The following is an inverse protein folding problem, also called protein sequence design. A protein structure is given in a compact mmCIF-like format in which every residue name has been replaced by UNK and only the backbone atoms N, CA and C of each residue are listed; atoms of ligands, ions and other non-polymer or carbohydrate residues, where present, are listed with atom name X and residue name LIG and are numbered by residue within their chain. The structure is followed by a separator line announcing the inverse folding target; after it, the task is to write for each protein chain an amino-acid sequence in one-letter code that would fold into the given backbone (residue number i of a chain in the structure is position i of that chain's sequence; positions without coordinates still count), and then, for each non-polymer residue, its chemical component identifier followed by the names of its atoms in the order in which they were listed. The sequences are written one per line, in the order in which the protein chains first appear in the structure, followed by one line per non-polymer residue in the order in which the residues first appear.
data_IF_012782381511
#
_entry.id   IF_012782381511
#
_cell.length_a   1.000
_cell.length_b   1.000
_cell.length_c   1.000
_cell.angle_alpha   90.00
_cell.angle_beta   90.00
_cell.angle_gamma   90.00
#
_symmetry.space_group_name_H-M   'P 1'
#
loop_
_entity.id
_entity.type
_entity.pdbx_description
1 polymer ?
#
# COMPACT_ATOMS: atom_id res chain seq x y z
N UNK A 1 21.55 -4.42 -8.19
CA UNK A 1 20.36 -4.18 -7.38
C UNK A 1 19.13 -3.64 -8.50
N UNK A 2 19.49 -2.70 -9.09
CA UNK A 2 18.53 -2.13 -10.09
C UNK A 2 17.27 -2.78 -11.05
N UNK A 3 17.84 -4.24 -11.19
CA UNK A 3 17.42 -4.99 -12.60
C UNK A 3 16.27 -5.22 -11.97
N UNK A 4 14.87 -5.42 -12.73
CA UNK A 4 13.84 -6.12 -12.70
C UNK A 4 14.07 -7.68 -12.35
N UNK A 5 13.26 -8.28 -10.65
CA UNK A 5 13.09 -9.74 -11.49
C UNK A 5 12.42 -10.96 -12.33
N UNK A 6 13.14 -11.75 -12.59
CA UNK A 6 12.29 -12.24 -13.44
C UNK A 6 10.98 -13.03 -13.03
N UNK A 7 9.99 -13.18 -13.97
CA UNK A 7 8.47 -13.18 -13.67
C UNK A 7 7.70 -11.91 -12.97
N UNK A 8 8.27 -11.15 -12.30
CA UNK A 8 7.64 -10.08 -11.63
C UNK A 8 6.99 -9.24 -13.06
N UNK A 9 5.44 -8.69 -12.41
CA UNK A 9 4.63 -8.44 -13.72
C UNK A 9 3.83 -7.07 -13.24
N UNK A 10 4.39 -6.44 -12.36
CA UNK A 10 4.50 -5.16 -11.65
C UNK A 10 5.21 -4.14 -12.43
N UNK A 11 4.81 -2.92 -12.03
CA UNK A 11 5.86 -1.86 -12.81
C UNK A 11 7.38 -1.85 -11.47
N UNK A 12 8.39 -1.69 -12.36
CA UNK A 12 9.60 -1.64 -11.44
C UNK A 12 10.10 -0.64 -11.82
N UNK A 13 10.57 0.63 -11.23
CA UNK A 13 11.07 1.85 -11.11
C UNK A 13 12.07 2.08 -10.57
N UNK A 14 13.09 2.37 -11.19
CA UNK A 14 14.72 2.70 -10.82
C UNK A 14 14.97 4.19 -10.94
N UNK A 15 16.08 4.76 -10.16
CA UNK A 15 16.65 6.26 -10.18
C UNK A 15 16.47 6.43 -11.80
N UNK A 16 16.68 5.89 -12.90
CA UNK A 16 16.75 6.50 -14.26
C UNK A 16 15.33 6.76 -14.86
N UNK A 17 14.23 6.15 -14.53
CA UNK A 17 13.13 5.60 -14.69
C UNK A 17 12.06 7.62 -14.42
N UNK A 18 11.19 7.86 -16.05
CA UNK A 18 11.01 9.16 -15.76
C UNK A 18 10.03 9.46 -14.60
N UNK A 19 9.55 7.86 -13.85
CA UNK A 19 8.35 8.12 -13.20
C UNK A 19 9.08 8.22 -11.33
N UNK A 20 10.29 7.87 -11.54
CA UNK A 20 10.90 8.05 -10.32
C UNK A 20 10.52 9.06 -9.41
N UNK A 21 10.15 10.27 -9.35
CA UNK A 21 10.62 10.88 -8.48
C UNK A 21 8.90 11.13 -8.12
N UNK A 22 8.09 11.13 -8.87
CA UNK A 22 6.96 10.43 -8.76
C UNK A 22 6.71 9.37 -7.79
N UNK A 23 7.00 8.33 -7.91
CA UNK A 23 7.00 7.00 -7.38
C UNK A 23 7.55 6.93 -5.64
N UNK A 24 8.62 8.03 -5.37
CA UNK A 24 9.29 8.13 -4.19
C UNK A 24 8.66 9.33 -3.16
N UNK A 25 7.72 10.06 -3.76
CA UNK A 25 6.82 11.29 -3.10
C UNK A 25 6.19 10.13 -1.67
N UNK A 26 6.31 11.29 -1.35
CA UNK A 26 5.42 10.86 0.27
C UNK A 26 4.34 12.00 0.65
N UNK A 27 3.34 12.11 1.44
CA UNK A 27 2.59 13.17 2.11
C UNK A 27 3.70 14.43 2.90
N UNK A 28 4.84 13.56 3.21
CA UNK A 28 5.66 14.66 4.02
C UNK A 28 7.25 14.20 3.34
N UNK A 29 7.38 15.69 2.88
CA UNK A 29 8.84 15.82 2.30
C UNK A 29 9.73 15.42 2.98
N UNK A 30 10.26 15.46 4.31
CA UNK A 30 11.19 15.05 4.70
C UNK A 30 11.30 13.33 5.26
N UNK A 31 9.99 12.67 5.05
CA UNK A 31 9.88 11.22 4.90
C UNK A 31 10.23 10.67 3.25
N UNK A 32 10.76 11.69 2.50
CA UNK A 32 11.34 10.90 1.48
C UNK A 32 12.44 10.15 1.81
N UNK A 33 12.84 9.23 0.80
CA UNK A 33 14.42 8.60 0.82
C UNK A 33 14.40 8.09 -0.83
N UNK A 34 15.69 8.05 -0.86
CA UNK A 34 16.03 7.30 -2.44
C UNK A 34 16.19 5.79 -2.17
N UNK A 35 15.13 5.64 -2.74
CA UNK A 35 14.80 3.88 -2.92
C UNK A 35 15.82 3.71 -4.04
N UNK A 36 16.17 2.28 -3.84
CA UNK A 36 17.03 2.01 -5.39
C UNK A 36 16.14 1.58 -6.18
N UNK A 37 15.15 0.98 -5.75
CA UNK A 37 13.77 0.71 -6.76
C UNK A 37 12.41 0.77 -5.81
N UNK A 38 10.87 0.84 -6.72
CA UNK A 38 10.14 0.91 -6.35
C UNK A 38 9.22 0.36 -7.08
N UNK A 39 8.54 -1.00 -6.29
CA UNK A 39 7.97 -2.23 -6.97
C UNK A 39 6.25 -1.65 -6.87
N UNK A 40 5.81 -1.68 -7.79
CA UNK A 40 4.29 -1.31 -7.79
C UNK A 40 3.72 -2.60 -8.23
N UNK A 41 3.95 -3.66 -6.85
CA UNK A 41 3.37 -4.66 -6.80
C UNK A 41 1.61 -5.15 -6.97
N UNK A 42 1.19 -6.22 -8.11
CA UNK A 42 -0.42 -6.18 -8.91
C UNK A 42 -0.91 -7.22 -8.09
N UNK A 43 -0.18 -7.99 -7.27
CA UNK A 43 -0.47 -9.17 -6.77
C UNK A 43 0.14 -10.11 -5.51
N UNK A 44 -0.30 -11.01 -4.93
CA UNK A 44 0.48 -11.23 -3.46
C UNK A 44 2.08 -12.42 -4.39
N UNK A 45 2.08 -12.84 -5.37
CA UNK A 45 3.30 -13.15 -6.27
C UNK A 45 3.74 -12.38 -6.80
N UNK A 46 4.01 -11.53 -6.79
CA UNK A 46 4.44 -10.22 -7.09
C UNK A 46 5.14 -9.74 -6.18
N UNK A 47 4.38 -9.82 -4.82
CA UNK A 47 4.71 -9.69 -3.06
C UNK A 47 6.18 -10.41 -3.05
N UNK A 48 5.41 -12.10 -3.26
CA UNK A 48 6.36 -13.03 -2.97
C UNK A 48 7.98 -13.09 -3.71
N UNK A 49 8.05 -12.66 -4.93
CA UNK A 49 9.14 -12.11 -6.15
C UNK A 49 9.88 -11.14 -5.32
N UNK A 50 9.39 -10.17 -4.90
CA UNK A 50 10.00 -8.69 -4.95
C UNK A 50 11.21 -9.34 -3.12
N UNK A 51 10.29 -9.91 -2.28
CA UNK A 51 10.64 -10.49 -0.68
C UNK A 51 12.08 -11.51 -0.98
N UNK A 52 12.49 -12.25 -1.97
CA UNK A 52 12.68 -13.17 -2.46
C UNK A 52 13.68 -12.83 -3.18
N UNK A 53 13.66 -11.91 -4.06
CA UNK A 53 14.48 -10.69 -4.95
C UNK A 53 15.57 -9.93 -3.44
N UNK A 54 14.92 -9.03 -2.44
CA UNK A 54 15.49 -8.47 -1.37
C UNK A 54 15.93 -9.51 -0.72
N UNK A 55 16.05 -10.53 -0.42
CA UNK A 55 16.69 -11.75 0.20
C UNK A 55 17.87 -12.15 -0.35
N UNK A 56 17.69 -12.63 -1.46
CA UNK A 56 18.93 -12.84 -2.20
C UNK A 56 20.31 -11.52 -2.59
N UNK A 57 19.22 -10.54 -2.66
CA UNK A 57 20.42 -9.49 -2.63
C UNK A 57 21.16 -8.38 -1.13
N UNK A 58 20.21 -9.06 -0.42
CA UNK A 58 20.20 -8.65 1.07
C UNK A 58 19.71 -7.11 1.53
N UNK A 59 18.67 -6.79 0.30
CA UNK A 59 18.02 -5.30 0.18
C UNK A 59 17.34 -5.00 1.60
N UNK A 60 16.93 -3.82 2.17
CA UNK A 60 15.89 -3.69 3.09
C UNK A 60 14.80 -3.13 2.42
N UNK A 61 14.11 -3.54 2.87
CA UNK A 61 12.68 -3.59 2.11
C UNK A 61 11.96 -2.04 3.21
N UNK A 62 10.80 -1.23 2.58
CA UNK A 62 9.54 -0.55 2.71
C UNK A 62 8.36 -1.17 2.21
N UNK A 63 7.44 -0.82 3.06
CA UNK A 63 5.83 -1.19 2.10
C UNK A 63 5.53 0.38 2.05
N UNK A 64 4.51 0.47 1.28
CA UNK A 64 3.73 1.95 1.16
C UNK A 64 2.07 1.37 0.37
N UNK A 65 1.53 1.90 1.64
CA UNK A 65 0.12 2.22 1.30
C UNK A 65 -0.07 3.67 0.95
N UNK A 66 -0.90 4.47 1.21
CA UNK A 66 -0.61 5.98 1.15
C UNK A 66 0.23 6.66 1.15
N UNK A 67 1.20 6.59 1.74
CA UNK A 67 2.29 7.06 1.76
C UNK A 67 2.39 8.30 3.18
N UNK A 68 1.58 8.07 3.71
CA UNK A 68 1.25 9.31 4.78
C UNK A 68 2.58 9.30 6.22
N UNK A 69 2.91 8.18 6.42
CA UNK A 69 3.79 7.88 7.70
C UNK A 69 5.06 9.34 7.65
N UNK A 70 4.89 10.39 8.12
CA UNK A 70 5.86 11.22 8.51
C UNK A 70 7.20 10.56 9.23
N UNK A 71 6.52 9.39 10.16
CA UNK A 71 7.97 8.95 10.22
C UNK A 71 8.79 8.37 9.17
N UNK A 72 8.53 7.99 8.06
CA UNK A 72 9.23 7.55 7.01
C UNK A 72 9.04 6.13 7.00
N UNK A 73 8.11 5.50 7.80
CA UNK A 73 8.07 3.99 7.78
C UNK A 73 7.97 3.08 5.97
N UNK A 74 7.34 4.66 5.81
CA UNK A 74 6.72 3.46 4.18
C UNK A 74 7.87 3.93 2.79
N UNK A 75 9.55 4.37 3.19
CA UNK A 75 10.29 4.94 2.48
C UNK A 75 11.87 4.67 3.41
N UNK A 76 12.58 3.66 2.05
CA UNK A 76 13.65 3.71 2.38
C UNK A 76 14.75 4.10 1.74
N UNK A 77 16.01 4.29 2.38
CA UNK A 77 17.44 4.44 1.40
C UNK A 77 18.17 3.24 0.68
N UNK A 78 18.26 3.72 -0.35
CA UNK A 78 19.26 2.50 -0.81
C UNK A 78 18.02 1.21 -1.11
N UNK A 79 17.60 1.17 -0.59
CA UNK A 79 16.22 -0.38 -0.38
C UNK A 79 15.17 -0.44 -1.83
N UNK A 80 14.76 -1.32 -1.71
CA UNK A 80 13.15 -1.41 -2.46
C UNK A 80 11.92 -1.26 -1.79
N UNK A 81 11.64 -0.24 -2.13
CA UNK A 81 9.74 -0.01 -1.47
C UNK A 81 8.75 -1.13 -2.37
N UNK A 82 8.58 -1.60 -1.77
CA UNK A 82 6.76 -2.43 -2.37
C UNK A 82 5.66 -1.81 -1.87
N UNK A 83 4.90 -1.16 -3.17
CA UNK A 83 4.02 -0.13 -3.13
C UNK A 83 2.79 -0.56 -3.71
N UNK A 84 2.06 -0.65 -3.12
CA UNK A 84 0.24 -1.33 -2.97
C UNK A 84 -0.65 -0.46 -3.91
N UNK A 85 -0.30 1.49 -3.92
CA UNK A 85 -1.20 2.18 -3.69
C UNK A 85 -1.38 2.01 -4.97
N UNK A 86 -1.34 1.34 -6.45
CA UNK A 86 -1.80 1.46 -7.54
C UNK A 86 -2.36 0.73 -8.25
N UNK A 87 -1.72 -0.89 -7.40
CA UNK A 87 -2.95 -2.02 -7.90
C UNK A 87 -3.77 -2.53 -7.27
N UNK A 88 -3.20 -2.44 -6.17
CA UNK A 88 -3.75 -3.28 -4.80
C UNK A 88 -4.79 -2.19 -3.99
N UNK A 89 -5.23 -1.80 -4.09
CA UNK A 89 -6.32 -0.47 -3.68
C UNK A 89 -7.33 0.22 -4.09
N UNK A 90 -8.16 -2.03 -4.30
CA UNK A 90 -9.46 -2.40 -4.36
C UNK A 90 -10.35 -2.17 -3.51
N UNK A 91 -11.58 -1.78 -3.48
CA UNK A 91 -13.03 -1.87 -2.26
C UNK A 91 -14.09 -2.21 -2.61
N UNK A 92 -14.06 -3.62 -1.96
CA UNK A 92 -15.39 -4.20 -2.78
C UNK A 92 -16.56 -4.10 -1.21
N UNK A 93 -17.59 -4.00 -1.08
CA UNK A 93 -18.51 -4.28 -0.35
C UNK A 93 -18.99 -5.24 -0.53
N UNK A 94 -19.85 -5.81 0.53
CA UNK A 94 -20.83 -6.94 0.74
C UNK A 94 -22.28 -6.35 2.05
N UNK A 95 -23.08 -5.90 1.45
CA UNK A 95 -24.18 -5.69 2.38
C UNK A 95 -24.94 -5.84 3.31
N UNK A 96 -24.63 -7.47 2.71
CA UNK A 96 -25.94 -8.18 3.28
C UNK A 96 -24.72 -8.53 4.48
N UNK A 97 -23.54 -8.94 4.07
CA UNK A 97 -22.73 -9.55 5.20
C UNK A 97 -22.30 -8.11 6.24
N UNK A 98 -22.63 -7.23 5.30
CA UNK A 98 -21.87 -5.94 6.16
C UNK A 98 -20.59 -5.81 6.21
N UNK A 99 -19.42 -6.25 5.18
CA UNK A 99 -18.42 -6.42 5.14
C UNK A 99 -17.58 -5.81 4.12
N UNK A 100 -16.57 -5.14 4.56
CA UNK A 100 -15.48 -4.61 3.06
C UNK A 100 -14.19 -5.28 2.89
N UNK A 101 -13.93 -5.18 2.27
CA UNK A 101 -12.56 -5.92 1.64
C UNK A 101 -11.95 -5.09 0.84
N UNK A 102 -10.91 -4.44 1.70
CA UNK A 102 -10.44 -3.20 1.63
C UNK A 102 -8.41 -3.92 0.86
N UNK A 103 -8.28 -3.49 -0.27
CA UNK A 103 -7.01 -3.74 -0.20
C UNK A 103 -5.78 -2.78 0.50
N UNK A 104 -4.73 -3.28 0.62
CA UNK A 104 -3.58 -2.39 1.84
C UNK A 104 -2.94 -1.30 0.88
N UNK A 105 -3.65 -0.87 -0.78
CA UNK A 105 -2.97 0.04 -1.39
C UNK A 105 -4.40 1.17 -1.59
N UNK A 106 -5.36 1.16 -0.90
CA UNK A 106 -6.74 1.69 -0.67
C UNK A 106 -6.79 3.17 0.45
N UNK A 107 -7.12 4.11 0.14
CA UNK A 107 -7.28 5.35 1.01
C UNK A 107 -8.60 5.00 1.98
N UNK A 108 -9.26 5.69 2.80
CA UNK A 108 -10.03 5.76 3.00
C UNK A 108 -11.17 6.14 2.55
N UNK A 109 -10.93 7.52 1.92
CA UNK A 109 -11.92 8.27 1.18
C UNK A 109 -12.76 7.30 0.11
N UNK A 110 -11.51 6.14 -0.57
CA UNK A 110 -12.25 5.39 -1.64
C UNK A 110 -12.87 4.19 -0.59
N UNK A 111 -12.57 4.38 0.44
CA UNK A 111 -13.97 2.89 1.35
C UNK A 111 -14.92 3.78 1.55
N UNK A 112 -14.65 5.09 2.03
CA UNK A 112 -16.24 5.94 2.21
C UNK A 112 -17.11 5.94 1.51
N UNK A 113 -16.74 6.22 0.18
CA UNK A 113 -16.79 6.30 -1.38
C UNK A 113 -17.46 5.64 -1.80
N UNK A 114 -17.37 4.05 -1.14
CA UNK A 114 -17.81 2.54 -1.54
C UNK A 114 -19.30 2.15 -0.76
N UNK A 115 -18.47 2.39 0.56
CA UNK A 115 -19.16 1.74 1.49
C UNK A 115 -21.08 3.00 1.65
N UNK A 116 -20.77 3.93 1.59
CA UNK A 116 -21.69 4.69 1.18
C UNK A 116 -23.01 4.03 0.60
N UNK A 117 -22.39 3.96 -1.15
CA UNK A 117 -23.50 3.62 -1.99
C UNK A 117 -24.10 2.44 -1.14
N UNK A 118 -24.50 1.80 -0.73
CA UNK A 118 -25.00 0.54 0.25
C UNK A 118 -25.40 1.44 1.66
N UNK A 119 -25.51 2.68 2.05
CA UNK A 119 -26.25 3.08 3.37
C UNK A 119 -25.12 2.67 4.63
N UNK A 120 -23.75 2.03 3.84
CA UNK A 120 -22.99 1.67 4.87
C UNK A 120 -21.45 2.61 5.54
N UNK A 121 -21.44 2.50 6.70
CA UNK A 121 -20.13 3.58 7.30
C UNK A 121 -18.94 2.74 7.56
N UNK A 122 -17.73 2.56 7.63
CA UNK A 122 -16.47 1.87 7.91
C UNK A 122 -16.13 2.87 9.04
N UNK A 123 -15.92 1.97 10.24
CA UNK A 123 -14.89 2.40 11.53
C UNK A 123 -13.32 2.63 10.91
N UNK A 124 -12.94 4.18 10.97
CA UNK A 124 -11.70 4.79 9.53
C UNK A 124 -10.83 5.44 10.83
N UNK A 125 -9.72 5.64 10.16
CA UNK A 125 -9.63 7.04 10.76
C UNK A 125 -10.14 8.53 10.27
N UNK A 126 -9.30 9.25 10.73
CA UNK A 126 -10.32 10.32 10.75
C UNK A 126 -9.95 11.11 9.56
N UNK A 127 -8.61 10.65 8.82
CA UNK A 127 -8.13 12.13 7.47
C UNK A 127 -8.34 10.33 6.23
N UNK A 128 -8.95 11.25 5.89
CA UNK A 128 -9.80 10.01 4.37
C UNK A 128 -8.73 9.91 3.42
N UNK A 129 -7.31 10.61 3.21
CA UNK A 129 -6.25 10.46 2.37
C UNK A 129 -5.68 9.49 3.06
N UNK A 130 -5.45 9.44 4.30
CA UNK A 130 -4.43 8.33 4.75
C UNK A 130 -4.88 6.78 4.38
N UNK A 131 -3.93 5.48 4.16
CA UNK A 131 -4.35 4.33 3.47
C UNK A 131 -4.97 3.69 4.75
N UNK A 132 -6.07 2.59 4.56
CA UNK A 132 -5.99 1.59 5.77
C UNK A 132 -4.75 1.00 6.24
N UNK A 133 -3.75 0.67 5.03
CA UNK A 133 -1.90 0.42 5.85
C UNK A 133 -1.50 1.25 6.48
N UNK A 134 -1.49 2.91 6.87
CA UNK A 134 -0.84 3.33 7.02
C UNK A 134 -1.55 4.51 8.42
N UNK A 135 -2.31 3.53 8.56
CA UNK A 135 -3.80 4.39 10.21
C UNK A 135 -3.53 3.16 10.84
N UNK A 136 -1.98 3.94 12.18
CA UNK A 136 -1.99 2.90 13.13
C UNK A 136 -3.07 2.33 14.31
N UNK A 137 -4.24 3.27 13.92
CA UNK A 137 -5.60 3.23 14.99
C UNK A 137 -6.49 1.66 14.11
N UNK A 138 -5.70 1.58 12.77
CA UNK A 138 -6.87 0.43 11.96
C UNK A 138 -5.88 -0.83 12.55
N UNK A 139 -4.76 -0.96 13.03
CA UNK A 139 -4.29 -2.19 13.15
C UNK A 139 -4.92 -3.12 14.34
N UNK A 140 -6.08 -2.37 15.39
CA UNK A 140 -6.46 -2.32 16.39
C UNK A 140 -7.36 -3.25 15.76
N UNK A 141 -8.15 -2.91 14.31
CA UNK A 141 -9.77 -3.17 14.19
C UNK A 141 -9.76 -4.27 13.63
N UNK A 142 -8.94 -5.07 12.89
CA UNK A 142 -8.71 -6.45 13.05
C UNK A 142 -7.74 -6.67 11.95
N UNK A 143 -6.54 -7.75 12.43
CA UNK A 143 -6.02 -8.91 11.85
C UNK A 143 -7.01 -9.72 11.33
N UNK A 144 -7.99 -9.89 10.50
CA UNK A 144 -8.24 -11.07 9.71
C UNK A 144 -6.88 -11.73 8.95
N UNK A 145 -7.26 -12.71 8.49
CA UNK A 145 -6.36 -13.43 7.46
C UNK A 145 -6.79 -12.92 6.62
N UNK A 146 -7.63 -12.76 6.36
CA UNK A 146 -8.71 -11.74 5.07
C UNK A 146 -8.70 -10.47 4.17
N UNK A 147 -8.21 -9.22 5.52
CA UNK A 147 -7.94 -8.44 5.21
C UNK A 147 -9.51 -7.74 5.27
N UNK A 148 -10.92 -8.12 5.85
CA UNK A 148 -12.28 -7.79 6.25
C UNK A 148 -12.67 -7.17 7.59
N UNK A 149 -13.00 -5.91 6.88
CA UNK A 149 -13.66 -5.06 7.61
C UNK A 149 -15.30 -5.04 7.88
N UNK A 150 -15.53 -4.86 9.15
CA UNK A 150 -17.31 -4.94 8.93
C UNK A 150 -17.27 -3.12 9.21
N UNK A 151 -18.20 -2.66 8.75
CA UNK A 151 -19.18 -1.64 8.34
C UNK A 151 -20.32 -1.63 9.36
N UNK A 152 -20.74 -0.08 9.88
CA UNK A 152 -21.61 0.23 10.42
C UNK A 152 -22.72 0.83 9.52
N UNK A 153 -24.04 0.59 10.15
CA UNK A 153 -25.11 1.17 9.10
C UNK A 153 -25.53 2.36 10.33
#
# INVERSE_FOLDING_TARGET
MSTQPESFTGDWITPDHPSYTKAIARWAVNAERHAAAVAFVKNAQDVAIVLNHAKQYKSHIAIRGGGHSASGASSIEEGIVIDLSRYLADVRVDPAEKLAYVGGGAIWETVDKTAIKHGLAAVAGTVNHVSSFDDPFSCWLTLSKDWRWRVCT
#
